data_IF_303050039644
#
_entry.id   IF_303050039644
#
_cell.length_a   1.000
_cell.length_b   1.000
_cell.length_c   1.000
_cell.angle_alpha   90.00
_cell.angle_beta   90.00
_cell.angle_gamma   90.00
#
_symmetry.space_group_name_H-M   'P 1'
#
loop_
_entity.id
_entity.type
_entity.pdbx_description
1 polymer ?
#
# COMPACT_ATOMS: atom_id res chain seq x y z
N UNK A 1 -1.18 -19.62 8.17
CA UNK A 1 -2.41 -20.10 8.30
C UNK A 1 -2.56 -18.15 8.34
N UNK A 2 -3.06 -17.22 7.80
CA UNK A 2 -2.90 -16.02 7.97
C UNK A 2 -4.53 -16.18 9.25
N UNK A 3 -3.67 -15.43 9.73
CA UNK A 3 -5.21 -15.18 11.28
C UNK A 3 -6.04 -13.83 10.75
N UNK A 4 -6.93 -14.43 10.53
CA UNK A 4 -8.02 -14.10 10.30
C UNK A 4 -7.98 -12.59 11.05
N UNK A 5 -8.20 -13.17 12.30
CA UNK A 5 -8.50 -12.05 13.58
C UNK A 5 -7.49 -10.80 13.65
N UNK A 6 -6.02 -10.90 12.73
CA UNK A 6 -5.37 -10.07 12.89
C UNK A 6 -5.76 -9.15 12.12
N UNK A 7 -6.09 -9.47 10.52
CA UNK A 7 -6.36 -8.72 9.58
C UNK A 7 -7.55 -7.94 9.92
N UNK A 8 -8.95 -8.10 10.50
CA UNK A 8 -9.80 -7.66 10.93
C UNK A 8 -9.68 -7.01 12.60
N UNK A 9 -8.76 -7.06 13.24
CA UNK A 9 -8.48 -6.51 14.07
C UNK A 9 -7.66 -5.18 13.71
N UNK A 10 -6.54 -5.01 12.92
CA UNK A 10 -6.07 -4.16 12.25
C UNK A 10 -6.82 -3.21 11.15
N UNK A 11 -7.97 -3.75 10.09
CA UNK A 11 -8.67 -3.22 9.88
C UNK A 11 -10.07 -2.24 10.43
N UNK A 12 -10.42 -2.83 11.40
CA UNK A 12 -11.53 -2.23 13.02
C UNK A 12 -10.56 -0.74 13.63
N UNK A 13 -9.18 -1.25 13.78
CA UNK A 13 -8.39 -0.16 14.39
C UNK A 13 -8.07 1.29 13.37
N UNK A 14 -7.73 0.74 12.19
CA UNK A 14 -7.70 1.45 11.21
C UNK A 14 -9.30 2.63 10.74
N UNK A 15 -9.65 1.82 10.87
CA UNK A 15 -11.68 2.52 11.26
C UNK A 15 -11.93 3.17 12.32
N UNK A 16 -11.34 2.65 13.41
CA UNK A 16 -12.10 3.39 14.49
C UNK A 16 -10.98 4.99 14.89
N UNK A 17 -9.54 4.41 14.08
CA UNK A 17 -8.68 5.76 14.41
C UNK A 17 -8.90 6.81 13.60
N UNK A 18 -10.35 6.47 12.32
CA UNK A 18 -10.87 7.63 11.24
C UNK A 18 -11.73 8.05 12.16
N UNK A 19 -12.13 8.09 13.48
CA UNK A 19 -13.41 8.42 13.49
C UNK A 19 -13.43 9.38 15.04
N UNK A 20 -12.00 9.42 15.59
CA UNK A 20 -11.85 10.23 16.56
C UNK A 20 -10.66 10.72 16.22
N UNK A 21 -10.52 12.26 16.06
CA UNK A 21 -9.30 13.34 16.41
C UNK A 21 -7.87 12.49 15.14
N UNK A 22 -8.52 12.52 13.67
CA UNK A 22 -7.24 12.19 12.87
C UNK A 22 -5.95 12.59 12.74
N UNK A 23 -5.28 12.38 13.21
CA UNK A 23 -3.71 12.87 13.01
C UNK A 23 -3.35 11.28 11.98
N UNK A 24 -3.28 11.94 10.77
CA UNK A 24 -3.24 11.39 9.57
C UNK A 24 -1.33 10.68 9.64
N UNK A 25 -0.57 11.53 10.59
CA UNK A 25 1.21 11.14 10.66
C UNK A 25 0.88 9.90 11.70
N UNK A 26 0.38 9.61 12.78
CA UNK A 26 0.18 8.69 13.29
C UNK A 26 -0.29 7.72 12.93
N UNK A 27 -1.57 7.47 11.82
CA UNK A 27 -2.06 6.24 11.33
C UNK A 27 -0.89 6.34 10.33
N UNK A 28 -0.39 7.39 9.74
CA UNK A 28 0.92 6.21 8.47
C UNK A 28 1.58 5.75 9.15
N UNK A 29 2.31 6.46 10.37
CA UNK A 29 3.18 5.74 11.10
C UNK A 29 3.26 4.34 11.34
N UNK A 30 1.83 4.62 12.61
CA UNK A 30 1.18 2.88 12.54
C UNK A 30 1.20 2.25 11.38
N UNK A 31 1.00 2.68 10.39
CA UNK A 31 1.34 1.56 8.57
C UNK A 31 2.14 1.25 8.36
N UNK A 32 3.02 2.13 8.43
CA UNK A 32 4.83 1.81 7.95
C UNK A 32 5.26 0.85 8.63
N UNK A 33 5.03 1.01 10.25
CA UNK A 33 5.16 -0.07 11.56
C UNK A 33 5.31 -1.63 11.09
N UNK A 34 3.74 -1.91 10.63
CA UNK A 34 2.97 -3.16 10.62
C UNK A 34 3.51 -3.32 9.10
N UNK A 35 3.84 -2.86 8.19
CA UNK A 35 4.27 -3.25 6.83
C UNK A 35 5.73 -3.78 7.37
N UNK A 36 6.46 -3.05 7.84
CA UNK A 36 7.73 -3.67 8.28
C UNK A 36 7.53 -5.47 8.96
N UNK A 37 6.86 -5.66 9.50
CA UNK A 37 6.34 -6.66 10.83
C UNK A 37 5.71 -7.52 9.27
N UNK A 38 4.87 -7.48 8.35
CA UNK A 38 4.22 -8.03 7.52
C UNK A 38 4.75 -8.79 6.10
N UNK A 39 5.70 -7.81 5.71
CA UNK A 39 6.03 -7.69 4.81
C UNK A 39 7.92 -8.21 4.24
N UNK A 40 8.30 -8.78 5.09
CA UNK A 40 9.54 -9.25 4.94
C UNK A 40 10.14 -7.80 4.59
N UNK A 41 10.15 -7.01 5.38
CA UNK A 41 10.74 -5.68 5.01
C UNK A 41 11.96 -5.16 6.10
N UNK A 42 13.06 -4.57 5.67
CA UNK A 42 13.80 -3.96 7.16
C UNK A 42 13.39 -2.64 7.57
N UNK A 43 12.44 -1.97 6.41
CA UNK A 43 12.01 -0.65 6.88
C UNK A 43 11.16 -0.37 5.58
N UNK A 44 10.17 0.89 6.07
CA UNK A 44 8.97 1.09 5.22
C UNK A 44 9.03 2.82 5.35
N UNK A 45 8.62 3.21 4.30
CA UNK A 45 8.16 4.62 4.02
C UNK A 45 7.30 5.16 3.27
N UNK A 46 6.46 6.25 3.04
CA UNK A 46 5.65 6.47 2.99
C UNK A 46 5.54 8.27 2.27
N UNK A 47 4.91 8.08 0.49
CA UNK A 47 5.08 9.30 0.46
C UNK A 47 3.98 9.65 -0.32
N UNK A 48 3.51 11.14 0.02
CA UNK A 48 1.91 11.51 -0.34
C UNK A 48 1.78 12.62 -1.73
N UNK A 49 1.79 13.10 -2.78
CA UNK A 49 1.55 14.25 -3.44
C UNK A 49 1.06 15.53 -2.64
N UNK A 50 1.51 16.51 -2.44
CA UNK A 50 0.81 17.42 -2.28
C UNK A 50 -0.70 17.88 -3.40
N UNK A 51 -1.42 19.29 -2.79
CA UNK A 51 -1.63 19.87 -3.74
C UNK A 51 -0.80 20.10 -5.41
N UNK A 52 0.17 20.38 -5.40
CA UNK A 52 1.04 20.73 -6.72
C UNK A 52 2.04 19.37 -7.08
N UNK A 53 1.32 18.76 -7.45
CA UNK A 53 1.82 17.26 -7.41
C UNK A 53 3.02 16.64 -6.70
N UNK A 54 3.73 17.58 -5.77
CA UNK A 54 5.11 17.22 -5.46
C UNK A 54 4.89 16.51 -4.21
N UNK A 55 5.51 15.31 -4.44
CA UNK A 55 5.86 14.19 -3.35
C UNK A 55 6.11 14.51 -2.13
N UNK A 56 5.91 14.62 -0.92
CA UNK A 56 6.46 14.55 0.53
C UNK A 56 6.58 13.28 1.15
N UNK A 57 7.34 13.24 1.98
CA UNK A 57 7.72 12.14 3.09
C UNK A 57 6.57 12.47 3.96
N UNK A 58 5.39 11.53 4.29
CA UNK A 58 4.42 11.77 5.08
C UNK A 58 5.08 10.89 6.37
N UNK A 59 5.38 9.65 6.25
CA UNK A 59 5.75 8.50 7.56
C UNK A 59 6.48 7.72 7.10
N UNK A 60 7.93 7.61 7.88
CA UNK A 60 8.90 6.42 7.34
C UNK A 60 8.43 5.50 9.06
N UNK A 61 8.83 4.07 8.98
CA UNK A 61 9.31 3.31 10.10
C UNK A 61 10.75 3.43 11.22
N UNK A 62 11.87 4.06 10.21
CA UNK A 62 12.97 4.81 11.33
C UNK A 62 13.67 5.95 10.17
N UNK A 63 14.40 6.82 11.11
CA UNK A 63 14.65 7.90 10.54
C UNK A 63 16.05 7.61 9.62
N UNK A 64 16.86 6.83 9.00
CA UNK A 64 17.45 6.43 7.73
C UNK A 64 16.63 5.97 6.35
N UNK A 65 15.16 5.62 6.93
CA UNK A 65 14.18 5.67 5.61
C UNK A 65 13.95 7.09 5.31
N UNK A 66 13.45 7.51 6.42
CA UNK A 66 12.84 9.34 6.32
C UNK A 66 14.46 10.17 5.36
N UNK A 67 15.30 9.94 5.50
CA UNK A 67 16.43 10.52 5.37
C UNK A 67 16.56 10.32 4.01
N UNK A 68 16.93 8.66 3.55
CA UNK A 68 16.87 8.50 1.95
C UNK A 68 15.52 8.71 1.40
N UNK A 69 14.68 9.07 1.60
CA UNK A 69 13.50 9.24 0.76
C UNK A 69 13.65 10.85 0.79
N UNK A 70 13.66 11.47 1.46
CA UNK A 70 14.11 12.64 1.28
C UNK A 70 15.11 13.23 0.33
N UNK A 71 16.29 12.38 0.10
CA UNK A 71 17.26 12.29 -0.60
C UNK A 71 16.46 11.89 -1.88
N UNK A 72 15.93 11.18 -1.87
CA UNK A 72 14.91 10.62 -3.45
C UNK A 72 14.63 12.08 -4.12
N UNK A 73 14.11 12.91 -3.50
CA UNK A 73 13.28 13.62 -3.74
C UNK A 73 13.92 14.83 -4.12
N UNK A 74 15.16 15.05 -3.22
CA UNK A 74 15.74 15.83 -3.40
C UNK A 74 16.84 16.18 -4.51
N UNK A 75 16.94 14.80 -5.18
CA UNK A 75 17.57 14.62 -6.05
C UNK A 75 17.05 14.68 -7.51
N UNK A 76 15.65 14.03 -7.33
CA UNK A 76 15.19 13.83 -8.16
C UNK A 76 15.37 12.04 -8.83
N UNK A 77 16.06 11.14 -8.43
CA UNK A 77 16.48 10.19 -8.29
C UNK A 77 15.93 9.00 -7.98
N UNK A 78 15.05 8.26 -7.81
CA UNK A 78 14.60 6.78 -7.75
C UNK A 78 13.40 6.15 -7.84
N UNK A 79 13.19 5.00 -7.04
CA UNK A 79 12.10 4.01 -7.88
C UNK A 79 10.99 4.33 -7.16
N UNK A 80 10.68 5.59 -5.63
CA UNK A 80 9.66 6.00 -5.46
C UNK A 80 8.83 7.25 -6.77
N UNK A 81 10.35 7.85 -6.73
CA UNK A 81 9.30 8.87 -8.17
C UNK A 81 8.79 8.45 -9.45
N UNK A 82 9.72 7.08 -9.91
CA UNK A 82 9.27 6.47 -11.25
C UNK A 82 8.26 6.01 -11.13
N UNK A 83 8.21 5.21 -9.83
CA UNK A 83 6.68 4.37 -9.32
C UNK A 83 5.09 5.40 -9.43
N UNK A 84 5.58 6.60 -8.69
CA UNK A 84 4.50 7.91 -9.11
C UNK A 84 4.20 8.64 -10.27
N UNK A 85 5.45 8.46 -11.01
CA UNK A 85 5.27 9.11 -12.60
C UNK A 85 4.56 7.96 -13.71
N UNK A 86 4.85 6.54 -13.22
CA UNK A 86 4.23 5.74 -14.19
C UNK A 86 3.15 4.92 -13.97
N UNK A 87 2.83 4.93 -12.37
CA UNK A 87 2.15 4.45 -11.42
C UNK A 87 1.96 2.87 -11.76
N UNK A 88 3.09 2.37 -11.90
CA UNK A 88 3.79 0.99 -11.80
C UNK A 88 4.64 0.74 -10.51
N UNK A 89 4.56 -0.45 -10.34
CA UNK A 89 5.02 -1.15 -9.44
C UNK A 89 6.88 -1.22 -9.52
N UNK A 90 7.70 -0.34 -8.63
CA UNK A 90 9.14 -0.71 -9.29
C UNK A 90 10.11 -1.68 -8.55
N UNK A 91 10.61 -2.47 -8.50
CA UNK A 91 11.42 -3.54 -8.00
C UNK A 91 12.47 -3.58 -7.99
N UNK A 92 13.70 -3.36 -7.55
CA UNK A 92 14.92 -3.24 -7.54
C UNK A 92 15.31 -4.45 -6.49
N UNK A 93 15.88 -5.56 -6.75
CA UNK A 93 16.16 -6.85 -5.67
C UNK A 93 17.89 -6.44 -5.17
N UNK A 94 18.47 -5.83 -5.78
CA UNK A 94 19.77 -5.14 -5.54
C UNK A 94 20.08 -3.71 -6.37
N UNK A 95 19.91 -2.64 -5.23
CA UNK A 95 20.62 -1.38 -5.51
C UNK A 95 22.09 -0.96 -6.33
N UNK A 96 22.47 -1.96 -5.72
CA UNK A 96 24.27 -1.83 -6.26
C UNK A 96 23.95 -2.14 -8.16
N UNK A 97 23.33 -2.99 -8.59
CA UNK A 97 22.70 -2.82 -10.03
C UNK A 97 22.67 -1.74 -10.67
N UNK A 98 21.88 -0.59 -10.27
CA UNK A 98 21.00 0.20 -10.46
C UNK A 98 22.18 1.44 -10.34
N UNK A 99 23.16 1.49 -10.34
CA UNK A 99 24.19 2.83 -9.94
C UNK A 99 24.05 3.86 -11.52
N UNK A 100 23.92 2.85 -12.36
CA UNK A 100 23.94 3.57 -13.82
C UNK A 100 22.42 4.44 -14.27
N UNK A 101 21.24 3.95 -13.12
CA UNK A 101 20.14 4.79 -13.57
C UNK A 101 19.83 6.01 -12.32
N UNK A 102 20.34 5.10 -11.04
CA UNK A 102 20.19 6.30 -9.94
C UNK A 102 21.72 6.65 -9.19
N UNK A 103 22.67 7.17 -9.89
CA UNK A 103 24.10 6.67 -9.16
C UNK A 103 23.95 7.82 -8.12
N UNK A 104 23.16 8.61 -7.17
CA UNK A 104 23.26 8.99 -6.55
C UNK A 104 22.76 8.77 -5.27
N UNK A 105 21.09 7.97 -5.30
CA UNK A 105 20.63 6.90 -4.95
C UNK A 105 21.53 5.44 -4.10
N UNK A 106 22.03 4.84 -4.68
CA UNK A 106 22.57 3.58 -4.68
C UNK A 106 23.30 4.06 -3.98
N UNK A 107 24.49 4.89 -3.79
CA UNK A 107 25.31 5.08 -3.07
C UNK A 107 25.14 5.93 -1.65
N UNK A 108 23.59 6.70 -1.56
CA UNK A 108 23.30 7.16 -0.25
C UNK A 108 22.19 5.73 -0.04
N UNK A 109 21.84 5.03 -0.57
CA UNK A 109 21.37 3.26 0.01
C UNK A 109 22.29 2.43 0.53
N UNK A 110 23.26 2.68 0.08
CA UNK A 110 24.76 1.66 0.79
C UNK A 110 24.85 2.27 1.87
N UNK A 111 24.84 3.76 1.81
CA UNK A 111 25.57 4.27 2.94
C UNK A 111 24.95 3.94 3.93
N UNK A 112 23.19 4.24 3.98
CA UNK A 112 22.06 3.70 4.91
C UNK A 112 21.98 2.47 5.35
N UNK A 113 22.84 1.29 4.75
CA UNK A 113 22.80 -0.35 4.83
C UNK A 113 21.50 -0.90 4.16
N UNK A 114 20.98 -0.05 3.28
CA UNK A 114 19.88 -0.94 2.42
C UNK A 114 20.31 -1.67 1.20
N UNK A 115 20.12 -2.36 0.66
CA UNK A 115 20.94 -3.47 -0.20
C UNK A 115 19.26 -3.57 -1.70
N UNK A 116 18.01 -3.43 -0.91
CA UNK A 116 16.65 -3.74 -2.12
C UNK A 116 15.95 -2.73 -1.83
N UNK A 117 14.77 -2.35 -2.60
CA UNK A 117 14.13 -1.27 -2.17
C UNK A 117 12.50 -1.80 -3.55
N UNK A 118 11.49 -1.68 -2.64
CA UNK A 118 10.16 -1.94 -3.28
C UNK A 118 9.40 -0.85 -3.20
N UNK A 119 9.31 -0.32 -4.06
CA UNK A 119 7.88 1.38 -4.46
C UNK A 119 6.79 0.99 -5.23
N UNK A 120 5.92 0.48 -3.99
CA UNK A 120 4.30 0.35 -4.61
C UNK A 120 3.47 1.82 -4.74
N UNK A 121 2.48 1.53 -5.80
CA UNK A 121 1.78 3.14 -6.18
C UNK A 121 0.88 3.10 -5.34
N UNK A 122 0.38 4.21 -4.36
CA UNK A 122 -0.69 4.14 -3.94
C UNK A 122 -1.50 4.86 -4.87
N UNK A 123 -2.89 4.50 -5.03
CA UNK A 123 -3.93 5.11 -5.53
C UNK A 123 -5.06 5.18 -4.73
N UNK A 124 -5.96 6.49 -5.32
CA UNK A 124 -7.55 6.98 -5.24
C UNK A 124 -7.52 6.63 -6.64
N UNK A 125 -9.05 5.68 -6.73
CA UNK A 125 -9.68 5.39 -7.66
C UNK A 125 -8.28 5.42 -8.95
N UNK A 126 -8.50 6.18 -9.99
CA UNK A 126 -7.49 6.37 -10.72
C UNK A 126 -6.49 6.68 -11.04
N UNK A 127 -6.49 7.36 -10.04
CA UNK A 127 -5.31 8.60 -9.63
C UNK A 127 -4.25 8.03 -8.15
N UNK A 128 -2.96 8.20 -9.15
CA UNK A 128 -1.66 7.84 -8.34
C UNK A 128 -1.33 8.97 -7.43
N UNK A 129 -1.53 8.34 -6.39
CA UNK A 129 -1.42 9.28 -5.00
C UNK A 129 -0.31 9.80 -4.10
N UNK A 130 0.64 8.78 -4.42
CA UNK A 130 1.38 8.65 -4.15
C UNK A 130 2.51 7.33 -4.22
N UNK A 131 3.05 6.56 -3.62
CA UNK A 131 4.38 5.74 -3.11
C UNK A 131 4.58 5.10 -1.51
N UNK A 132 4.21 3.91 -1.48
CA UNK A 132 4.84 2.95 -0.29
C UNK A 132 5.78 2.93 -0.74
N UNK A 133 7.15 2.60 -0.16
CA UNK A 133 8.19 2.03 -0.03
C UNK A 133 8.76 1.20 0.58
N UNK A 134 9.43 -0.21 0.35
CA UNK A 134 9.55 -0.97 1.27
C UNK A 134 11.33 -1.48 0.94
N UNK A 135 12.11 -1.55 1.96
CA UNK A 135 13.82 -1.28 2.15
C UNK A 135 13.87 -2.73 2.21
N UNK A 136 14.71 -3.18 2.18
CA UNK A 136 15.23 -4.34 2.91
C UNK A 136 17.32 -4.24 2.85
N UNK A 137 17.80 -4.71 4.24
CA UNK A 137 18.95 -4.69 4.33
C UNK A 137 19.76 -6.27 3.55
N UNK A 138 19.06 -6.66 3.13
CA UNK A 138 19.76 -8.18 2.56
C UNK A 138 18.66 -7.73 0.69
N UNK A 139 20.15 -8.41 -0.36
CA UNK A 139 19.76 -7.94 -1.47
C UNK A 139 18.99 -9.47 -2.18
N UNK A 140 18.06 -9.80 -2.80
CA UNK A 140 17.82 -10.31 -3.50
C UNK A 140 15.83 -10.29 -4.16
N UNK A 141 15.50 -11.42 -4.34
CA UNK A 141 13.72 -11.55 -4.64
C UNK A 141 13.33 -11.31 -3.61
N UNK A 142 12.29 -10.43 -3.02
CA UNK A 142 10.84 -10.82 -2.35
C UNK A 142 10.23 -11.85 -2.24
N UNK A 143 10.61 -12.59 -0.82
CA UNK A 143 10.01 -14.03 -0.92
C UNK A 143 8.74 -14.00 -1.49
N UNK A 144 7.63 -12.79 -1.29
CA UNK A 144 6.36 -12.51 -1.53
C UNK A 144 6.35 -11.94 -3.14
N UNK A 145 5.67 -12.31 -4.23
CA UNK A 145 5.75 -11.99 -5.74
C UNK A 145 4.82 -10.55 -5.43
N UNK A 146 4.79 -9.17 -5.96
CA UNK A 146 3.77 -8.31 -6.10
C UNK A 146 2.64 -8.53 -6.54
N UNK A 147 1.35 -8.50 -5.49
CA UNK A 147 0.17 -8.62 -5.78
C UNK A 147 0.12 -7.81 -7.43
N UNK A 148 -0.33 -8.14 -8.26
CA UNK A 148 -0.99 -7.49 -9.42
C UNK A 148 -1.86 -6.47 -8.92
N UNK A 149 -1.73 -4.58 -9.70
CA UNK A 149 -2.74 -4.09 -8.76
C UNK A 149 -3.82 -3.91 -8.49
N UNK A 150 -4.95 -3.97 -7.59
CA UNK A 150 -6.29 -4.12 -7.18
C UNK A 150 -7.21 -3.76 -8.79
N UNK A 151 -7.66 -4.64 -9.34
CA UNK A 151 -8.24 -3.98 -9.99
C UNK A 151 -9.29 -2.99 -9.56
N UNK A 152 -9.91 -1.67 -10.10
CA UNK A 152 -10.96 -0.43 -9.41
C UNK A 152 -12.11 -1.41 -9.16
N UNK A 153 -12.04 -1.17 -7.87
CA UNK A 153 -13.38 -1.45 -7.19
C UNK A 153 -14.64 -0.79 -7.68
N UNK A 154 -15.63 -2.01 -8.09
CA UNK A 154 -17.04 -1.69 -8.73
C UNK A 154 -17.49 -0.50 -8.06
N UNK A 155 -17.38 0.44 -8.67
CA UNK A 155 -18.07 1.97 -8.23
C UNK A 155 -19.94 2.02 -8.39
N UNK A 156 -20.73 0.52 -8.25
CA UNK A 156 -21.68 0.25 -8.76
C UNK A 156 -22.41 0.03 -6.95
N UNK A 157 -24.07 0.90 -7.01
CA UNK A 157 -24.41 0.70 -6.12
C UNK A 157 -25.28 -0.95 -6.39
N UNK A 158 -25.54 -1.96 -5.37
CA UNK A 158 -25.96 -2.95 -5.48
C UNK A 158 -27.70 -3.31 -5.71
N UNK A 159 -27.47 -2.61 -7.59
CA UNK A 159 -29.60 -2.65 -7.58
C UNK A 159 -29.15 -3.81 -8.43
N UNK A 160 -28.19 -3.84 -9.65
CA UNK A 160 -28.70 -5.22 -10.62
C UNK A 160 -28.78 -6.40 -9.98
N UNK A 161 -28.34 -6.80 -9.01
CA UNK A 161 -28.51 -8.54 -8.62
C UNK A 161 -30.04 -9.12 -8.71
N UNK A 162 -30.89 -8.27 -8.91
CA UNK A 162 -32.24 -9.29 -8.26
C UNK A 162 -33.19 -9.02 -9.62
N UNK A 163 -32.99 -8.83 -10.80
CA UNK A 163 -33.36 -8.90 -12.08
C UNK A 163 -33.04 -9.96 -13.09
N UNK A 164 -32.42 -10.96 -12.36
CA UNK A 164 -32.08 -12.60 -13.27
C UNK A 164 -32.20 -13.99 -12.54
N UNK A 165 -32.72 -13.95 -11.98
CA UNK A 165 -33.67 -15.68 -11.72
C UNK A 165 -34.68 -15.76 -12.47
N UNK A 166 -34.46 -17.00 -13.28
CA UNK A 166 -35.79 -17.35 -14.08
C UNK A 166 -35.92 -18.17 -13.06
N UNK A 167 -37.67 -18.44 -13.07
CA UNK A 167 -38.25 -18.70 -11.80
C UNK A 167 -38.64 -20.38 -11.24
N UNK A 168 -38.46 -19.94 -10.40
CA UNK A 168 -38.39 -21.63 -9.57
C UNK A 168 -39.95 -20.81 -8.57
N UNK A 169 -41.10 -20.65 -9.04
CA UNK A 169 -42.59 -20.76 -8.47
C UNK A 169 -43.21 -22.02 -8.31
N UNK A 170 -42.62 -22.83 -7.62
CA UNK A 170 -43.46 -24.35 -7.24
C UNK A 170 -43.04 -24.69 -6.01
N UNK A 171 -44.12 -24.31 -4.84
CA UNK A 171 -44.33 -24.80 -3.67
C UNK A 171 -44.10 -23.82 -2.46
N UNK A 172 -45.16 -23.03 -2.34
CA UNK A 172 -45.67 -22.51 -1.05
C UNK A 172 -46.92 -23.55 -0.63
N UNK A 173 -47.56 -24.54 -0.36
CA UNK A 173 -48.55 -25.10 0.04
C UNK A 173 -48.83 -24.21 1.39
N UNK A 174 -50.09 -23.27 1.45
CA UNK A 174 -50.84 -23.58 2.35
C UNK A 174 -50.30 -24.19 3.89
N UNK A 175 -50.43 -23.58 5.13
CA UNK A 175 -50.85 -23.17 5.94
C UNK A 175 -50.53 -22.47 7.41
N UNK A 176 -51.10 -22.06 8.19
CA UNK A 176 -51.08 -21.36 9.53
C UNK A 176 -50.66 -19.70 9.61
N UNK A 177 -51.52 -18.77 9.48
CA UNK A 177 -52.01 -17.67 10.37
C UNK A 177 -52.78 -18.33 11.73
N UNK A 178 -51.91 -17.76 13.06
CA UNK A 178 -52.57 -18.17 13.67
C UNK A 178 -52.10 -18.40 15.19
N UNK A 179 -52.32 -17.32 16.34
CA UNK A 179 -51.81 -17.49 17.57
C UNK A 179 -50.76 -16.36 17.94
N UNK A 180 -50.20 -15.43 18.79
CA UNK A 180 -51.25 -14.73 19.47
C UNK A 180 -50.67 -13.24 19.60
#
# INVERSE_FOLDING_TARGET
MMDQQLLAKTFVELADNLVADFDLIDFLRLLTDRCVGMLDASAAGVLLADRDGKLRVMAASDEQVRLLELFQLQNDEGPCLECFRTGTPVIVPDLSTVTARWPRLAVAAQRSGFAAVQALPMRLRDEVVGALNLFRTTPGPSTRPPHPSPRPWPTSPPSACCNNAPSIAARCSTNSCRGR
#
